data_IF_190937872139
#
_entry.id   IF_190937872139
#
_cell.length_a   1.000
_cell.length_b   1.000
_cell.length_c   1.000
_cell.angle_alpha   90.00
_cell.angle_beta   90.00
_cell.angle_gamma   90.00
#
_symmetry.space_group_name_H-M   'P 1'
#
loop_
_entity.id
_entity.type
_entity.pdbx_description
1 polymer ?
#
# COMPACT_ATOMS: atom_id res chain seq x y z
N UNK A 1 9.43 -19.12 16.88
CA UNK A 1 8.92 -17.73 16.12
C UNK A 1 8.60 -16.80 16.96
N UNK A 2 9.51 -15.38 17.11
CA UNK A 2 8.65 -14.72 18.11
C UNK A 2 7.49 -14.04 17.77
N UNK A 3 6.41 -14.15 18.50
CA UNK A 3 5.21 -13.76 18.33
C UNK A 3 5.12 -12.18 19.12
N UNK A 4 4.32 -11.44 18.16
CA UNK A 4 3.54 -10.15 18.82
C UNK A 4 1.89 -9.99 18.74
N UNK A 5 1.88 -9.48 20.06
CA UNK A 5 0.63 -9.30 20.50
C UNK A 5 0.36 -8.20 20.69
N UNK A 6 -1.08 -7.75 20.44
CA UNK A 6 -1.50 -6.70 20.44
C UNK A 6 -2.65 -6.09 20.61
N UNK A 7 -3.34 -5.16 20.88
CA UNK A 7 -4.62 -4.77 21.26
C UNK A 7 -5.44 -3.79 20.84
N UNK A 8 -6.21 -4.07 20.47
CA UNK A 8 -6.47 -2.87 19.39
C UNK A 8 -8.18 -1.51 20.62
N UNK A 9 -7.41 0.04 20.49
CA UNK A 9 -8.31 0.41 20.97
C UNK A 9 -8.79 1.68 19.65
N UNK A 10 -10.29 2.07 20.01
CA UNK A 10 -10.90 2.80 18.67
C UNK A 10 -11.57 4.11 19.09
N UNK A 11 -11.61 5.00 18.23
CA UNK A 11 -12.45 5.90 18.78
C UNK A 11 -13.50 6.41 17.59
N UNK A 12 -14.86 6.46 17.24
CA UNK A 12 -15.17 6.74 15.91
C UNK A 12 -15.92 7.98 16.59
N UNK A 13 -15.91 9.12 15.33
CA UNK A 13 -16.14 10.48 14.86
C UNK A 13 -16.74 10.65 13.69
N UNK A 14 -17.75 12.13 13.91
CA UNK A 14 -18.18 12.16 12.93
C UNK A 14 -17.24 12.42 11.39
N UNK A 15 -18.11 12.15 10.22
CA UNK A 15 -16.73 11.89 9.13
C UNK A 15 -17.22 13.47 8.20
N UNK A 16 -18.27 13.83 8.52
CA UNK A 16 -18.64 15.28 7.76
C UNK A 16 -17.86 16.58 7.33
N UNK A 17 -17.05 16.38 7.98
CA UNK A 17 -15.81 17.99 7.75
C UNK A 17 -14.76 17.40 7.54
N UNK A 18 -14.54 15.97 7.19
CA UNK A 18 -13.43 15.55 6.54
C UNK A 18 -13.62 14.37 5.71
N UNK A 19 -12.49 14.95 4.49
CA UNK A 19 -11.87 13.61 3.51
C UNK A 19 -10.94 13.34 3.62
N UNK A 20 -10.48 11.62 3.09
CA UNK A 20 -9.43 11.15 3.12
C UNK A 20 -8.51 11.64 2.76
N UNK A 21 -8.30 12.29 1.78
CA UNK A 21 -7.44 13.16 1.26
C UNK A 21 -7.26 14.55 1.57
N UNK A 22 -8.47 15.35 2.49
CA UNK A 22 -7.99 16.43 3.39
C UNK A 22 -7.44 16.07 4.66
N UNK A 23 -7.44 14.80 5.35
CA UNK A 23 -7.10 14.20 6.44
C UNK A 23 -5.69 13.41 6.11
N UNK A 24 -5.61 13.25 4.59
CA UNK A 24 -4.32 12.85 4.79
C UNK A 24 -2.99 14.02 4.80
N UNK A 25 -3.79 14.85 3.91
CA UNK A 25 -2.52 16.33 3.76
C UNK A 25 -2.32 16.67 5.14
N UNK A 26 -2.61 16.72 6.39
CA UNK A 26 -2.34 16.85 7.34
C UNK A 26 -1.84 16.19 8.38
N UNK A 27 -1.71 14.68 8.37
CA UNK A 27 -0.78 13.67 8.69
C UNK A 27 0.13 13.39 8.18
N UNK A 28 0.32 13.37 6.63
CA UNK A 28 1.32 12.75 6.23
C UNK A 28 2.63 13.26 6.32
N UNK A 29 3.00 14.47 6.77
CA UNK A 29 4.34 15.38 7.22
C UNK A 29 4.74 14.97 8.25
N UNK A 30 3.36 14.75 9.35
CA UNK A 30 4.15 14.04 11.18
C UNK A 30 3.94 13.09 11.27
N UNK A 31 3.68 12.35 10.12
CA UNK A 31 4.13 10.86 10.26
C UNK A 31 4.03 10.14 8.68
N UNK A 32 5.77 10.06 8.71
CA UNK A 32 6.34 9.69 7.55
C UNK A 32 5.93 7.86 7.08
N UNK A 33 6.28 7.67 5.63
CA UNK A 33 5.85 6.55 5.10
C UNK A 33 4.08 6.27 5.81
N UNK A 34 3.72 7.11 5.72
CA UNK A 34 2.02 6.89 5.87
C UNK A 34 1.59 6.69 4.52
N UNK A 35 0.19 6.15 4.59
CA UNK A 35 -0.13 5.69 3.29
C UNK A 35 -1.90 5.88 3.28
N UNK A 36 -1.91 6.20 2.01
CA UNK A 36 -3.89 6.50 1.61
C UNK A 36 -3.82 6.14 0.53
N UNK A 37 -5.53 4.58 1.23
CA UNK A 37 -5.99 4.29 0.04
C UNK A 37 -7.38 3.90 0.39
N UNK A 38 -7.67 5.35 -1.12
CA UNK A 38 -8.86 5.82 -1.54
C UNK A 38 -9.62 4.51 -2.42
N UNK A 39 -11.05 4.03 -1.66
CA UNK A 39 -12.21 3.57 -3.22
C UNK A 39 -12.66 4.50 -3.65
N UNK A 40 -12.60 3.98 -5.22
CA UNK A 40 -13.36 4.63 -6.05
C UNK A 40 -14.45 4.27 -7.06
N UNK A 41 -15.26 3.53 -5.57
CA UNK A 41 -16.63 2.69 -6.09
C UNK A 41 -17.63 4.01 -6.36
N UNK A 42 -18.20 4.28 -6.98
CA UNK A 42 -18.87 5.03 -7.94
C UNK A 42 -20.39 4.49 -7.25
N UNK A 43 -20.53 3.79 -7.08
CA UNK A 43 -22.07 2.56 -6.32
C UNK A 43 -22.14 2.36 -5.61
N UNK A 44 -21.36 3.40 -4.62
CA UNK A 44 -22.02 3.26 -2.81
C UNK A 44 -22.54 2.71 -2.13
N UNK A 45 -21.53 1.21 -2.28
CA UNK A 45 -21.68 0.41 -1.84
C UNK A 45 -21.77 0.24 -0.13
N UNK A 46 -22.62 -0.37 0.96
CA UNK A 46 -22.38 0.26 2.23
C UNK A 46 -20.85 -0.97 2.68
N UNK A 47 -19.83 -1.22 2.03
CA UNK A 47 -18.37 -2.08 2.61
C UNK A 47 -17.46 -1.19 1.37
N UNK A 48 -17.96 0.09 1.32
CA UNK A 48 -16.94 1.40 0.78
C UNK A 48 -16.13 1.79 1.81
N UNK A 49 -14.71 1.77 1.78
CA UNK A 49 -13.90 2.27 2.84
C UNK A 49 -12.57 3.24 2.30
N UNK A 50 -12.18 3.93 3.09
CA UNK A 50 -11.33 4.52 2.81
C UNK A 50 -10.59 4.06 3.71
N UNK A 51 -9.23 4.10 3.69
CA UNK A 51 -8.17 3.71 5.05
C UNK A 51 -6.79 4.65 4.54
N UNK A 52 -6.21 5.53 5.97
CA UNK A 52 -5.34 5.99 6.43
C UNK A 52 -4.20 5.25 7.41
N UNK A 53 -3.05 5.01 6.63
CA UNK A 53 -2.76 4.20 7.81
C UNK A 53 -1.34 4.68 8.12
N UNK A 54 -0.67 5.11 9.42
CA UNK A 54 0.01 5.53 10.04
C UNK A 54 1.47 5.38 11.08
N UNK A 55 2.45 5.36 10.91
CA UNK A 55 3.60 4.58 12.01
C UNK A 55 3.32 3.13 11.55
N UNK A 56 4.32 2.54 11.05
CA UNK A 56 4.68 1.52 10.51
C UNK A 56 5.67 0.65 11.56
N UNK A 57 4.67 -0.46 11.99
CA UNK A 57 4.94 -1.20 12.85
C UNK A 57 6.07 -2.33 12.55
N UNK A 58 6.05 -3.16 11.39
CA UNK A 58 6.58 -3.88 10.84
C UNK A 58 6.32 -3.99 9.24
N UNK A 59 7.04 -4.62 8.25
CA UNK A 59 6.83 -5.01 7.05
C UNK A 59 7.48 -5.85 6.63
N UNK A 60 7.02 -6.36 5.14
CA UNK A 60 7.48 -7.36 4.63
C UNK A 60 7.52 -7.04 3.08
N UNK A 61 8.83 -6.99 2.46
CA UNK A 61 9.00 -6.98 1.01
C UNK A 61 9.72 -8.13 0.66
N UNK A 62 9.24 -8.09 -1.06
CA UNK A 62 10.20 -9.37 -1.63
C UNK A 62 11.03 -8.19 -3.02
N UNK A 63 12.29 -8.86 -3.09
CA UNK A 63 12.76 -7.83 -3.46
C UNK A 63 13.78 -8.34 -4.46
N UNK A 64 14.29 -8.62 -5.41
CA UNK A 64 15.53 -9.67 -5.95
C UNK A 64 15.40 -10.99 -5.65
N UNK A 65 14.40 -11.95 -5.86
CA UNK A 65 13.98 -13.32 -5.05
C UNK A 65 13.98 -13.28 -3.81
N UNK A 66 14.50 -11.92 -2.71
CA UNK A 66 14.69 -12.55 -1.29
C UNK A 66 13.42 -11.83 -0.57
N UNK A 67 12.41 -12.57 0.39
CA UNK A 67 11.88 -11.98 1.22
C UNK A 67 12.39 -11.19 2.25
N UNK A 68 12.30 -9.66 2.52
CA UNK A 68 13.26 -8.89 3.94
C UNK A 68 11.73 -8.73 4.80
N UNK A 69 11.93 -9.55 5.65
CA UNK A 69 11.16 -8.82 7.02
C UNK A 69 11.73 -7.67 7.95
N UNK A 70 11.29 -6.69 8.64
CA UNK A 70 11.53 -5.98 9.60
C UNK A 70 10.35 -5.72 10.68
N UNK A 71 11.20 -6.09 11.90
CA UNK A 71 9.94 -6.38 13.08
C UNK A 71 9.73 -5.00 13.82
N UNK A 72 8.83 -5.38 14.83
CA UNK A 72 8.54 -4.67 15.92
C UNK A 72 9.85 -4.37 16.53
N UNK A 73 10.90 -4.92 16.90
CA UNK A 73 12.39 -4.90 17.45
C UNK A 73 12.94 -4.52 16.91
N UNK A 74 12.87 -4.07 15.57
CA UNK A 74 14.05 -3.63 14.59
C UNK A 74 14.73 -4.47 14.04
N UNK A 75 14.63 -5.97 14.30
CA UNK A 75 15.12 -7.10 13.99
C UNK A 75 14.87 -7.22 12.60
N UNK A 76 15.51 -7.57 11.83
CA UNK A 76 15.58 -7.65 9.91
C UNK A 76 15.81 -9.27 9.80
N UNK A 77 15.15 -9.89 8.95
CA UNK A 77 15.21 -11.27 8.96
C UNK A 77 15.40 -11.19 7.13
N UNK A 78 16.08 -12.07 6.41
CA UNK A 78 16.34 -12.41 5.09
C UNK A 78 15.99 -13.99 4.90
N UNK A 79 14.67 -14.22 3.63
CA UNK A 79 14.31 -15.06 3.52
C UNK A 79 14.42 -15.63 2.00
N UNK A 80 15.29 -15.97 1.25
CA UNK A 80 15.56 -16.45 0.32
C UNK A 80 14.09 -17.04 -0.51
N UNK A 81 13.73 -16.60 -1.65
CA UNK A 81 12.37 -17.46 -2.49
C UNK A 81 13.10 -17.96 -3.25
N UNK A 82 12.83 -19.52 -3.23
CA UNK A 82 12.54 -20.76 -3.62
C UNK A 82 11.79 -21.84 -4.59
N UNK A 83 11.72 -22.85 -4.74
CA UNK A 83 10.24 -23.48 -4.89
C UNK A 83 10.05 -24.35 -3.49
N UNK A 84 10.80 -24.06 -3.06
CA UNK A 84 10.38 -25.18 -1.28
C UNK A 84 10.28 -23.91 -1.03
N UNK A 85 10.14 -22.51 -0.55
CA UNK A 85 10.00 -21.59 -0.19
C UNK A 85 9.50 -20.07 -0.87
N UNK A 86 7.75 -20.44 -1.37
CA UNK A 86 7.30 -19.68 -2.12
C UNK A 86 7.18 -18.32 -1.13
N UNK A 87 7.12 -17.21 -2.46
CA UNK A 87 5.75 -16.16 -1.46
C UNK A 87 4.75 -16.24 -0.73
N UNK A 88 4.16 -16.94 -1.03
CA UNK A 88 2.97 -17.13 -0.16
C UNK A 88 3.56 -17.40 1.08
N UNK A 89 4.76 -18.72 1.12
CA UNK A 89 5.11 -19.05 2.84
C UNK A 89 5.54 -17.84 3.51
N UNK A 90 6.60 -17.13 2.36
CA UNK A 90 6.78 -15.57 3.28
C UNK A 90 5.66 -14.77 4.17
N UNK A 91 5.08 -14.84 3.31
CA UNK A 91 3.80 -13.66 3.67
C UNK A 91 2.78 -14.41 4.28
N UNK A 92 2.90 -15.60 4.69
CA UNK A 92 1.96 -16.60 5.67
C UNK A 92 2.92 -16.36 7.43
N UNK A 93 4.19 -16.80 6.63
CA UNK A 93 5.15 -16.84 8.18
C UNK A 93 5.24 -15.39 8.71
N UNK A 94 5.28 -14.14 7.66
CA UNK A 94 5.42 -12.77 8.61
C UNK A 94 4.21 -12.80 9.11
N UNK A 95 3.19 -13.19 8.52
CA UNK A 95 1.57 -12.34 9.41
C UNK A 95 1.32 -12.98 10.57
N UNK A 96 1.63 -14.69 10.76
CA UNK A 96 1.58 -15.87 11.72
C UNK A 96 2.19 -15.19 12.87
N UNK A 97 3.37 -14.22 12.90
CA UNK A 97 4.05 -13.53 14.12
C UNK A 97 3.17 -12.63 15.20
N UNK A 98 2.06 -11.93 14.21
CA UNK A 98 1.04 -11.18 14.77
C UNK A 98 -0.17 -11.66 14.93
N UNK A 99 -0.43 -11.39 16.20
CA UNK A 99 -1.83 -11.74 16.86
C UNK A 99 -2.59 -10.08 17.12
N UNK A 100 -3.47 -9.72 17.07
CA UNK A 100 -3.99 -8.58 16.76
C UNK A 100 -5.48 -8.74 17.67
N UNK A 101 -5.87 -8.32 18.69
CA UNK A 101 -7.12 -8.97 19.35
C UNK A 101 -7.74 -7.53 19.89
N UNK A 102 -9.63 -7.42 19.99
CA UNK A 102 -10.22 -6.53 19.93
C UNK A 102 -11.32 -5.95 18.76
N UNK A 103 -12.04 -4.93 19.40
CA UNK A 103 -12.81 -4.45 18.37
C UNK A 103 -12.11 -3.33 17.48
N UNK A 104 -12.35 -3.88 15.97
CA UNK A 104 -11.78 -3.43 14.50
C UNK A 104 -10.91 -4.03 14.20
N UNK A 105 -10.42 -4.98 15.12
CA UNK A 105 -9.09 -5.99 14.39
C UNK A 105 -8.89 -6.65 13.16
N UNK A 106 -10.37 -6.53 12.61
CA UNK A 106 -10.50 -6.83 11.08
C UNK A 106 -9.69 -5.90 9.92
N UNK A 107 -9.77 -4.76 10.33
CA UNK A 107 -8.86 -3.87 9.73
C UNK A 107 -7.46 -3.80 9.98
N UNK A 108 -6.65 -4.27 11.23
CA UNK A 108 -5.53 -4.43 11.24
C UNK A 108 -4.93 -5.54 10.56
N UNK A 109 -4.52 -5.11 9.25
CA UNK A 109 -4.10 -5.96 8.41
C UNK A 109 -2.93 -5.71 7.48
N UNK A 110 -2.16 -6.23 6.53
CA UNK A 110 -0.70 -5.54 5.63
C UNK A 110 -1.86 -4.35 4.67
N UNK A 111 -0.68 -3.52 4.74
CA UNK A 111 -1.54 -2.77 3.64
C UNK A 111 0.00 -2.33 2.47
N UNK A 112 -0.17 -2.33 1.39
CA UNK A 112 0.65 -1.98 0.78
C UNK A 112 0.62 -2.48 -0.89
N UNK A 113 1.90 -2.95 -1.87
CA UNK A 113 1.34 -3.41 -3.16
C UNK A 113 2.43 -4.04 -3.31
N UNK A 114 1.61 -4.97 -5.06
CA UNK A 114 2.17 -5.87 -5.25
C UNK A 114 2.61 -5.30 -7.32
N UNK A 115 4.08 -5.21 -7.29
CA UNK A 115 3.95 -4.51 -8.74
C UNK A 115 3.80 -5.53 -9.74
N UNK A 116 3.52 -4.93 -11.15
CA UNK A 116 3.75 -5.58 -12.46
C UNK A 116 4.70 -7.04 -12.64
N UNK A 117 6.06 -6.88 -12.36
CA UNK A 117 7.07 -7.65 -12.04
C UNK A 117 6.67 -8.73 -11.11
N UNK A 118 6.05 -8.47 -10.18
CA UNK A 118 5.88 -9.63 -9.34
C UNK A 118 5.27 -10.58 -9.56
N UNK A 119 4.39 -10.61 -10.73
CA UNK A 119 3.94 -11.77 -11.73
C UNK A 119 4.82 -13.14 -11.88
N UNK A 120 6.23 -12.71 -12.30
CA UNK A 120 7.47 -13.78 -11.82
C UNK A 120 7.86 -14.73 -10.74
N UNK A 121 6.76 -14.33 -9.84
CA UNK A 121 7.07 -15.39 -8.27
C UNK A 121 5.58 -16.45 -8.93
N UNK A 122 4.59 -15.89 -9.64
CA UNK A 122 3.71 -16.65 -9.54
C UNK A 122 3.51 -17.46 -10.69
N UNK A 123 4.07 -17.35 -12.00
CA UNK A 123 3.75 -17.72 -12.94
C UNK A 123 4.97 -17.69 -13.60
N UNK A 124 4.78 -18.96 -14.70
CA UNK A 124 6.62 -18.94 -15.72
C UNK A 124 6.40 -18.35 -16.50
N UNK A 125 6.55 -16.80 -16.49
CA UNK A 125 6.87 -15.99 -17.50
C UNK A 125 8.38 -15.46 -17.37
N UNK A 126 8.89 -14.98 -18.78
CA UNK A 126 10.41 -14.39 -18.61
C UNK A 126 9.60 -12.71 -18.40
N UNK A 127 10.54 -12.43 -17.45
CA UNK A 127 9.68 -10.97 -16.54
C UNK A 127 11.21 -10.36 -16.84
N UNK A 128 11.24 -9.74 -18.13
CA UNK A 128 12.92 -8.87 -17.77
C UNK A 128 12.85 -7.59 -16.76
N UNK A 129 13.84 -7.88 -16.16
CA UNK A 129 14.00 -7.34 -14.77
C UNK A 129 15.13 -6.07 -15.27
N UNK A 130 14.52 -5.35 -16.04
CA UNK A 130 14.78 -3.76 -16.43
C UNK A 130 14.71 -2.61 -15.61
N UNK A 131 14.97 -2.84 -14.37
CA UNK A 131 15.08 -1.56 -12.99
C UNK A 131 15.92 -0.75 -13.88
N UNK A 132 15.30 0.57 -13.92
CA UNK A 132 15.93 1.86 -14.02
C UNK A 132 16.88 2.08 -12.74
N UNK A 133 18.20 2.84 -12.79
CA UNK A 133 18.82 3.10 -11.46
C UNK A 133 17.98 3.91 -10.09
N UNK A 134 17.12 4.31 -10.88
CA UNK A 134 16.12 5.42 -10.35
C UNK A 134 14.81 4.62 -9.80
N UNK A 135 14.86 3.51 -10.47
CA UNK A 135 13.33 2.65 -9.34
C UNK A 135 14.48 1.47 -8.51
N UNK A 136 14.08 1.77 -7.46
CA UNK A 136 14.18 0.89 -6.28
C UNK A 136 13.16 0.24 -5.31
N UNK A 137 11.96 0.91 -6.14
CA UNK A 137 11.02 -0.01 -5.19
C UNK A 137 10.79 -1.59 -5.29
N UNK A 138 10.61 -2.19 -4.40
CA UNK A 138 10.52 -3.70 -4.19
C UNK A 138 8.95 -4.32 -5.25
N UNK A 139 9.63 -5.42 -5.42
CA UNK A 139 8.76 -6.27 -6.19
C UNK A 139 7.29 -6.42 -5.63
N UNK A 140 7.75 -6.62 -4.01
CA UNK A 140 6.15 -6.67 -3.32
C UNK A 140 6.78 -5.69 -2.14
N UNK A 141 5.67 -4.67 -1.39
CA UNK A 141 5.85 -4.87 0.04
C UNK A 141 4.77 -4.07 0.63
N UNK A 142 4.78 -4.61 1.94
CA UNK A 142 3.19 -4.84 2.62
C UNK A 142 3.97 -4.01 4.14
N UNK A 143 3.16 -3.33 4.97
CA UNK A 143 3.58 -3.32 5.94
C UNK A 143 2.30 -3.30 6.79
N UNK A 144 2.75 -3.68 8.10
CA UNK A 144 1.49 -3.61 9.29
C UNK A 144 1.72 -2.61 9.82
N UNK A 145 0.47 -1.22 10.31
CA UNK A 145 0.77 0.01 10.81
C UNK A 145 0.17 0.11 12.16
N UNK A 146 0.67 0.91 12.95
CA UNK A 146 0.01 1.52 14.22
C UNK A 146 -0.97 1.90 14.28
N UNK A 147 -1.49 3.23 13.35
CA UNK A 147 -3.05 3.70 13.19
C UNK A 147 -3.79 3.18 12.58
N UNK A 148 -4.95 3.80 12.28
CA UNK A 148 -5.62 3.52 10.97
C UNK A 148 -6.65 4.63 11.22
N UNK A 149 -6.84 5.50 10.23
CA UNK A 149 -7.76 6.41 9.84
C UNK A 149 -8.89 5.61 8.51
N UNK A 150 -10.39 5.00 9.18
CA UNK A 150 -10.88 4.11 8.33
C UNK A 150 -12.17 5.19 7.75
N UNK A 151 -12.11 5.53 6.56
CA UNK A 151 -13.62 6.61 6.61
C UNK A 151 -14.94 5.28 5.80
N UNK A 152 -15.83 5.43 6.63
CA UNK A 152 -16.98 5.45 6.09
C UNK A 152 -17.98 6.44 5.57
N UNK A 153 -17.79 6.60 3.75
CA UNK A 153 -18.42 7.44 3.42
C UNK A 153 -19.92 7.02 3.57
N UNK A 154 -20.66 6.19 3.82
CA UNK A 154 -22.41 5.52 3.27
C UNK A 154 -22.70 6.14 4.62
N UNK A 155 -21.87 6.13 5.81
CA UNK A 155 -22.85 6.50 7.41
C UNK A 155 -21.61 7.86 7.80
N UNK A 156 -21.31 8.67 7.24
CA UNK A 156 -20.68 10.10 7.44
C UNK A 156 -19.20 9.10 8.57
N UNK A 157 -19.12 8.03 9.04
CA UNK A 157 -18.14 8.44 9.90
C UNK A 157 -16.90 7.98 10.00
N UNK A 158 -15.96 8.48 10.69
CA UNK A 158 -14.38 8.14 10.81
C UNK A 158 -13.95 7.53 11.90
N UNK A 159 -13.54 6.16 11.88
CA UNK A 159 -12.92 5.51 12.73
C UNK A 159 -11.21 5.89 12.69
N UNK A 160 -11.45 5.98 14.31
CA UNK A 160 -9.44 6.05 14.29
C UNK A 160 -9.17 4.77 15.42
N UNK A 161 -8.52 4.17 15.02
CA UNK A 161 -7.81 2.64 15.88
C UNK A 161 -6.14 2.36 15.32
N UNK A 162 -6.32 2.16 16.83
CA UNK A 162 -4.32 2.05 17.12
C UNK A 162 -4.29 0.79 17.80
N UNK A 163 -3.04 0.24 17.61
CA UNK A 163 -2.83 -1.38 17.78
C UNK A 163 -1.80 -0.62 19.11
N UNK A 164 -1.77 -1.67 20.34
CA UNK A 164 -1.09 -1.28 21.48
C UNK A 164 -0.35 -2.58 21.88
N UNK A 165 0.95 -2.22 21.48
CA UNK A 165 1.64 -3.89 22.42
C UNK A 165 1.16 -3.29 23.70
N UNK A 166 1.65 -4.89 24.88
CA UNK A 166 1.83 -5.11 26.06
C UNK A 166 2.25 -3.89 27.07
N UNK A 167 1.64 -3.12 27.50
CA UNK A 167 1.74 -2.54 28.33
C UNK A 167 1.73 -0.78 27.92
N UNK A 168 1.57 -0.41 25.98
CA UNK A 168 1.80 0.71 26.07
C UNK A 168 0.35 1.68 26.50
N UNK A 169 0.56 2.98 26.27
CA UNK A 169 -0.47 3.77 26.65
C UNK A 169 -1.00 4.05 25.05
N UNK A 170 -2.45 4.77 25.33
CA UNK A 170 -2.88 4.99 23.80
C UNK A 170 -2.07 5.98 23.50
N UNK A 171 -2.14 7.13 22.37
CA UNK A 171 -1.80 7.94 21.74
C UNK A 171 -2.83 8.24 20.91
N UNK A 172 -3.78 7.87 20.74
CA UNK A 172 -4.44 8.28 19.63
C UNK A 172 -5.34 9.59 19.79
N UNK A 173 -5.24 10.86 20.94
CA UNK A 173 -5.11 11.66 20.97
C UNK A 173 -4.46 12.86 20.09
N UNK A 174 -2.68 12.27 20.21
CA UNK A 174 -2.18 13.44 19.26
C UNK A 174 -2.49 12.69 17.56
N UNK A 175 -2.50 12.12 17.35
CA UNK A 175 -3.17 11.98 16.18
C UNK A 175 -5.04 12.10 15.70
N UNK A 176 -5.46 12.37 16.56
CA UNK A 176 -6.65 13.14 16.70
C UNK A 176 -6.24 14.89 16.70
N UNK A 177 -5.28 15.23 17.21
CA UNK A 177 -4.95 16.57 17.45
C UNK A 177 -4.55 16.79 15.82
N UNK A 178 -3.64 16.40 15.60
CA UNK A 178 -2.77 16.01 13.87
C UNK A 178 -4.42 16.26 12.81
N UNK A 179 -5.05 15.14 13.00
CA UNK A 179 -6.77 15.43 12.04
C UNK A 179 -7.75 17.16 12.18
N UNK A 180 -7.37 17.65 13.17
CA UNK A 180 -7.90 18.88 13.67
C UNK A 180 -7.46 20.10 13.46
N UNK A 181 -5.72 19.72 13.19
CA UNK A 181 -5.16 20.94 12.87
C UNK A 181 -5.49 21.74 11.12
N UNK A 182 -5.68 22.95 11.25
CA UNK A 182 -6.33 23.78 10.32
C UNK A 182 -5.15 24.05 9.19
N UNK A 183 -4.01 24.05 9.77
CA UNK A 183 -2.53 24.35 9.06
C UNK A 183 -1.97 23.22 8.68
N UNK A 184 -1.97 22.85 7.47
CA UNK A 184 -0.90 21.82 6.76
C UNK A 184 -0.22 22.35 5.74
N UNK A 185 0.88 22.13 5.25
CA UNK A 185 1.48 22.43 4.04
C UNK A 185 0.74 21.93 2.85
N UNK A 186 0.84 23.37 2.14
CA UNK A 186 0.80 22.62 0.84
C UNK A 186 1.51 22.93 -0.39
N UNK A 187 2.12 22.23 -0.80
CA UNK A 187 2.94 21.91 -1.80
C UNK A 187 2.51 22.59 -3.32
N UNK A 188 3.47 23.45 -4.14
CA UNK A 188 3.05 23.86 -5.38
C UNK A 188 3.67 22.63 -6.65
N UNK A 189 2.71 22.02 -7.38
CA UNK A 189 3.25 21.44 -8.10
C UNK A 189 3.08 22.13 -9.59
N UNK A 190 4.77 21.79 -10.26
CA UNK A 190 4.56 22.65 -11.35
C UNK A 190 5.62 21.61 -12.08
N UNK A 191 4.71 21.33 -13.46
CA UNK A 191 5.43 20.69 -14.55
C UNK A 191 6.40 21.50 -15.14
N UNK A 192 8.05 21.03 -14.70
CA UNK A 192 9.30 21.66 -14.95
C UNK A 192 9.93 20.96 -16.55
N UNK A 193 9.79 21.91 -17.76
CA UNK A 193 10.11 21.66 -18.92
C UNK A 193 9.08 20.56 -19.81
N UNK A 194 9.65 20.56 -21.04
CA UNK A 194 8.94 19.90 -22.14
C UNK A 194 8.43 18.41 -21.84
N UNK A 195 7.48 17.82 -22.16
CA UNK A 195 6.82 16.48 -22.23
C UNK A 195 7.93 15.63 -23.20
N UNK A 196 8.13 14.73 -22.63
CA UNK A 196 9.37 14.06 -23.10
C UNK A 196 8.57 12.75 -23.16
N UNK A 197 9.16 11.72 -24.04
CA UNK A 197 8.97 10.13 -24.50
C UNK A 197 10.17 9.36 -25.14
N UNK A 198 10.03 8.63 -24.21
CA UNK A 198 11.86 7.64 -24.91
C UNK A 198 11.21 6.73 -26.44
N UNK A 199 9.64 6.72 -26.84
CA UNK A 199 9.48 6.64 -28.44
C UNK A 199 8.73 7.80 -28.91
N UNK A 200 9.21 7.84 -30.11
CA UNK A 200 8.49 8.37 -30.85
C UNK A 200 7.29 8.30 -31.34
N UNK A 201 6.59 8.88 -32.12
CA UNK A 201 4.77 9.13 -32.55
C UNK A 201 4.85 7.57 -33.45
N UNK A 202 5.86 7.51 -34.30
CA UNK A 202 5.85 6.26 -35.11
C UNK A 202 6.12 5.28 -34.86
N UNK A 203 7.32 5.20 -34.13
CA UNK A 203 7.54 3.74 -33.20
C UNK A 203 6.21 3.43 -32.04
N UNK A 204 5.56 4.41 -31.81
CA UNK A 204 4.22 4.14 -30.54
C UNK A 204 3.26 3.40 -31.76
N UNK A 205 3.04 3.90 -32.37
CA UNK A 205 1.96 3.63 -33.87
C UNK A 205 2.47 2.40 -34.31
N UNK A 206 3.86 1.98 -34.53
CA UNK A 206 4.41 0.37 -35.24
C UNK A 206 3.99 -0.17 -33.93
N UNK A 207 3.87 -0.08 -32.57
CA UNK A 207 3.93 -0.65 -31.78
C UNK A 207 2.36 -1.35 -31.61
N UNK A 208 1.17 -0.26 -31.72
CA UNK A 208 0.14 -0.20 -31.55
C UNK A 208 -0.60 -1.02 -33.32
N UNK A 209 0.32 -1.06 -33.79
CA UNK A 209 -0.48 -1.96 -35.42
C UNK A 209 0.05 -3.27 -34.95
N UNK A 210 1.47 -3.70 -34.61
CA UNK A 210 1.59 -4.82 -33.75
C UNK A 210 0.74 -4.92 -32.84
N UNK A 211 -0.08 -4.94 -31.65
CA UNK A 211 -0.61 -5.00 -30.53
C UNK A 211 -2.21 -5.41 -31.44
N UNK A 212 -2.63 -4.91 -32.53
CA UNK A 212 -3.83 -5.14 -33.21
C UNK A 212 -3.75 -6.17 -33.81
N UNK A 213 -2.37 -6.39 -34.19
CA UNK A 213 -2.46 -7.80 -35.04
C UNK A 213 -2.36 -8.75 -34.46
N UNK A 214 -1.85 -8.74 -32.83
CA UNK A 214 -2.41 -9.94 -31.70
C UNK A 214 -3.33 -10.30 -31.49
N UNK A 215 -4.25 -9.30 -31.20
CA UNK A 215 -5.88 -9.22 -30.95
C UNK A 215 -6.46 -9.84 -32.19
N UNK A 216 -6.34 -9.64 -33.44
CA UNK A 216 -7.07 -9.91 -34.60
C UNK A 216 -6.41 -11.78 -34.61
N UNK A 217 -5.56 -12.14 -34.26
CA UNK A 217 -4.93 -13.43 -34.45
C UNK A 217 -5.53 -14.16 -33.48
N UNK A 218 -5.86 -13.68 -32.01
CA UNK A 218 -6.99 -14.26 -31.03
C UNK A 218 -5.69 -14.55 -29.99
N UNK A 219 -4.43 -14.05 -29.74
CA UNK A 219 -3.42 -14.38 -28.79
C UNK A 219 -3.55 -13.54 -27.92
N UNK A 220 -4.75 -12.40 -27.69
CA UNK A 220 -5.21 -11.70 -26.60
C UNK A 220 -6.18 -11.18 -26.67
N UNK A 221 -6.94 -11.17 -25.63
CA UNK A 221 -8.34 -10.75 -25.66
C UNK A 221 -8.40 -9.35 -25.78
N UNK A 222 -7.20 -8.79 -25.12
CA UNK A 222 -7.41 -6.73 -24.88
C UNK A 222 -5.53 -7.09 -25.08
N UNK A 223 -5.35 -6.03 -25.09
CA UNK A 223 -3.75 -5.31 -24.89
C UNK A 223 -3.60 -3.85 -24.64
N UNK A 224 -2.90 -3.57 -23.93
CA UNK A 224 -2.63 -1.83 -22.90
C UNK A 224 -1.43 -1.89 -23.44
N UNK A 225 -1.18 -0.63 -24.55
CA UNK A 225 -0.04 0.17 -24.84
C UNK A 225 0.47 0.88 -24.20
N UNK A 226 1.64 1.44 -23.55
CA UNK A 226 2.12 2.50 -22.25
C UNK A 226 2.82 3.06 -23.08
N UNK A 227 3.05 4.24 -22.99
CA UNK A 227 3.62 5.37 -23.98
C UNK A 227 4.32 6.32 -22.34
N UNK A 228 5.77 5.69 -21.82
CA UNK A 228 6.09 6.59 -20.99
C UNK A 228 6.95 8.10 -21.30
#
# INVERSE_FOLDING_TARGET
MKQYDYKTISRTMLGDLHTPVSTYLKVRDIFPQSALMESSDYHGSENNRSFIALCPLASVSIDHGTAIFRLPDDSREEHPITDAYRVENALNDFRARFRVEGEYSNYCGLYGYTSFNAVRYFENIPVKDSREATNDAPDMLYILYKYLIVFNDFKNEMLLLEMLAPGETSELDQVQKAIHNRNYTAYDFRAIGPTTSPLTDEEHKANIRRGIAHCLRGDVFQIVLSRR
#
